data_IF_889011691857
#
_entry.id   IF_889011691857
#
_cell.length_a   1.000
_cell.length_b   1.000
_cell.length_c   1.000
_cell.angle_alpha   90.00
_cell.angle_beta   90.00
_cell.angle_gamma   90.00
#
_symmetry.space_group_name_H-M   'P 1'
#
loop_
_entity.id
_entity.type
_entity.pdbx_description
1 polymer ?
#
# COMPACT_ATOMS: atom_id res chain seq x y z
N UNK A 1 0.36 9.11 16.90
CA UNK A 1 0.54 8.03 16.41
C UNK A 1 -0.41 8.62 15.10
N UNK A 2 0.34 9.03 13.87
CA UNK A 2 -0.24 9.68 12.49
C UNK A 2 -0.65 7.83 11.62
N UNK A 3 -1.70 8.47 11.18
CA UNK A 3 -2.24 7.29 10.47
C UNK A 3 -2.74 7.75 8.92
N UNK A 4 -2.53 7.74 7.74
CA UNK A 4 -3.03 7.56 6.62
C UNK A 4 -3.77 6.44 6.00
N UNK A 5 -5.17 6.40 5.37
CA UNK A 5 -5.97 6.02 4.74
C UNK A 5 -6.30 6.35 3.14
N UNK A 6 -5.92 5.53 2.16
CA UNK A 6 -5.91 6.24 1.12
C UNK A 6 -7.18 5.11 0.24
N UNK A 7 -7.91 5.31 -0.75
CA UNK A 7 -8.88 4.32 -1.05
C UNK A 7 -9.34 4.79 -2.35
N UNK A 8 -8.96 4.29 -3.41
CA UNK A 8 -8.77 4.10 -5.12
C UNK A 8 -9.85 3.04 -5.78
N UNK A 9 -10.13 3.29 -6.50
CA UNK A 9 -11.00 2.26 -8.04
C UNK A 9 -10.07 2.60 -8.83
N UNK A 10 -10.33 1.02 -8.90
CA UNK A 10 -9.27 0.84 -9.83
C UNK A 10 -9.81 0.39 -11.09
N UNK A 11 -9.97 0.73 -12.44
CA UNK A 11 -10.84 0.61 -13.91
C UNK A 11 -9.96 -0.52 -14.22
N UNK A 12 -10.93 -1.86 -15.29
CA UNK A 12 -10.03 -2.60 -16.26
C UNK A 12 -8.94 -3.46 -15.50
N UNK A 13 -8.73 -3.44 -14.37
CA UNK A 13 -7.67 -4.66 -14.20
C UNK A 13 -8.91 -5.58 -12.84
N UNK A 14 -7.83 -6.57 -12.59
CA UNK A 14 -8.59 -7.69 -11.54
C UNK A 14 -8.10 -7.26 -10.41
N UNK A 15 -8.90 -7.78 -9.28
CA UNK A 15 -8.16 -7.81 -8.00
C UNK A 15 -6.91 -8.23 -7.88
N UNK A 16 -6.63 -9.57 -8.25
CA UNK A 16 -5.21 -10.45 -8.49
C UNK A 16 -4.04 -9.52 -9.13
N UNK A 17 -4.38 -8.93 -10.05
CA UNK A 17 -3.24 -7.99 -11.34
C UNK A 17 -3.09 -6.90 -10.09
N UNK A 18 -4.19 -6.24 -9.33
CA UNK A 18 -3.74 -4.92 -8.49
C UNK A 18 -2.86 -5.43 -7.25
N UNK A 19 -3.04 -6.63 -6.82
CA UNK A 19 -2.79 -7.20 -5.50
C UNK A 19 -1.13 -7.38 -5.99
N UNK A 20 -0.81 -8.35 -7.06
CA UNK A 20 0.12 -8.66 -7.10
C UNK A 20 1.24 -7.13 -7.75
N UNK A 21 0.70 -6.84 -8.19
CA UNK A 21 1.22 -5.27 -8.58
C UNK A 21 1.61 -4.21 -7.71
N UNK A 22 0.60 -4.22 -6.31
CA UNK A 22 0.89 -3.67 -5.65
C UNK A 22 2.29 -4.62 -4.64
N UNK A 23 2.26 -5.47 -4.40
CA UNK A 23 3.17 -6.64 -3.92
C UNK A 23 4.59 -6.11 -4.15
N UNK A 24 4.94 -6.18 -5.34
CA UNK A 24 5.96 -6.07 -6.26
C UNK A 24 6.32 -4.10 -6.22
N UNK A 25 5.63 -3.43 -5.84
CA UNK A 25 5.75 -2.12 -5.77
C UNK A 25 6.24 -1.50 -4.22
N UNK A 26 5.30 -2.18 -3.59
CA UNK A 26 5.99 -2.27 -1.60
C UNK A 26 7.51 -2.57 -1.91
N UNK A 27 8.01 -3.63 -2.36
CA UNK A 27 9.15 -4.27 -2.28
C UNK A 27 10.14 -2.97 -3.27
N UNK A 28 9.82 -2.82 -4.64
CA UNK A 28 10.45 -1.59 -4.76
C UNK A 28 10.88 -0.29 -4.40
N UNK A 29 9.99 -0.50 -3.65
CA UNK A 29 9.85 1.12 -2.64
C UNK A 29 10.44 1.13 -1.97
N UNK A 30 10.86 -0.17 -0.88
CA UNK A 30 11.76 -0.50 0.28
C UNK A 30 11.07 -1.01 1.26
N UNK A 31 9.74 -1.65 1.21
CA UNK A 31 9.01 -1.82 2.53
C UNK A 31 9.19 -3.33 2.40
N UNK A 32 9.45 -4.09 3.56
CA UNK A 32 9.53 -5.70 3.62
C UNK A 32 7.79 -6.40 4.10
N UNK A 33 7.54 -6.91 3.04
CA UNK A 33 6.28 -7.65 3.03
C UNK A 33 6.65 -8.68 4.24
N UNK A 34 6.04 -8.32 5.56
CA UNK A 34 5.99 -9.50 6.77
C UNK A 34 4.60 -10.45 6.67
N UNK A 35 3.66 -10.35 5.36
CA UNK A 35 2.64 -11.12 5.62
C UNK A 35 1.62 -11.14 4.44
N UNK A 36 1.72 -12.13 3.58
CA UNK A 36 0.17 -11.73 2.50
C UNK A 36 -0.46 -13.14 3.07
N UNK A 37 -1.94 -12.82 2.07
CA UNK A 37 -3.04 -13.09 2.87
C UNK A 37 -3.85 -13.18 1.21
N UNK A 38 -3.45 -14.09 -0.01
CA UNK A 38 -3.49 -14.13 -1.31
C UNK A 38 -5.55 -14.42 -1.74
N UNK A 39 -5.55 -14.98 -0.28
CA UNK A 39 -7.13 -15.61 -0.76
C UNK A 39 -8.23 -14.21 -0.29
N UNK A 40 -7.90 -13.28 0.71
CA UNK A 40 -8.44 -11.97 0.99
C UNK A 40 -7.60 -10.97 0.40
N UNK A 41 -7.06 -11.12 -0.10
CA UNK A 41 -6.40 -10.12 -1.51
C UNK A 41 -5.21 -8.55 -0.22
N UNK A 42 -5.15 -9.34 0.84
CA UNK A 42 -4.32 -8.70 1.92
C UNK A 42 -3.25 -8.63 2.05
N UNK A 43 -2.51 -7.62 1.87
CA UNK A 43 -0.79 -7.80 2.23
C UNK A 43 -0.34 -6.34 3.38
N UNK A 44 0.64 -7.13 4.07
CA UNK A 44 1.23 -6.52 5.43
C UNK A 44 2.50 -6.33 4.97
N UNK A 45 3.20 -5.04 5.05
CA UNK A 45 4.60 -4.51 4.97
C UNK A 45 4.90 -3.32 6.05
N UNK A 46 6.21 -3.55 6.07
CA UNK A 46 6.76 -2.05 6.72
C UNK A 46 8.06 -1.61 6.63
N UNK A 47 8.26 -0.33 6.70
CA UNK A 47 9.20 0.01 6.28
C UNK A 47 10.33 1.01 6.87
N UNK A 48 10.67 1.94 6.87
CA UNK A 48 11.05 3.08 7.96
C UNK A 48 11.20 4.25 7.17
N UNK A 49 11.20 5.78 8.14
CA UNK A 49 11.33 6.50 6.81
C UNK A 49 12.67 7.72 8.00
N UNK A 50 13.72 7.90 7.67
CA UNK A 50 14.56 8.21 8.86
C UNK A 50 14.52 7.60 9.96
N UNK A 51 14.38 6.20 9.75
CA UNK A 51 14.43 5.56 11.17
C UNK A 51 12.90 5.77 11.94
N UNK A 52 12.13 6.23 11.79
CA UNK A 52 10.83 6.25 11.88
C UNK A 52 10.07 4.85 11.30
N UNK A 53 9.64 3.71 12.20
CA UNK A 53 9.03 3.00 11.79
C UNK A 53 7.60 3.35 11.13
N UNK A 54 7.73 2.42 10.20
CA UNK A 54 5.51 2.84 9.40
C UNK A 54 5.81 1.34 9.18
N UNK A 55 3.95 1.03 9.57
CA UNK A 55 3.37 -0.02 9.10
C UNK A 55 2.41 0.50 7.68
N UNK A 56 2.12 -0.97 6.96
CA UNK A 56 1.37 -0.66 5.72
C UNK A 56 0.44 -1.98 5.64
N UNK A 57 -1.39 -1.64 5.43
CA UNK A 57 -1.76 -2.94 5.25
C UNK A 57 -2.36 -2.10 4.24
N UNK A 58 -2.52 -3.12 2.86
CA UNK A 58 -3.26 -2.69 1.78
C UNK A 58 -4.39 -4.15 1.96
N UNK A 59 -5.55 -3.65 1.11
CA UNK A 59 -6.52 -4.29 1.20
C UNK A 59 -7.08 -4.61 -0.42
N UNK A 60 -7.42 -5.45 -0.94
CA UNK A 60 -8.14 -4.81 -3.06
C UNK A 60 -9.21 -5.81 -2.22
N UNK A 61 -10.61 -5.28 -3.02
CA UNK A 61 -11.78 -5.95 -2.79
C UNK A 61 -12.18 -5.74 -4.04
N UNK A 62 -12.53 -7.31 -4.84
CA UNK A 62 -13.54 -7.43 -6.13
C UNK A 62 -14.56 -6.96 -6.64
N UNK A 63 -14.34 -5.56 -6.11
CA UNK A 63 -16.08 -4.55 -6.87
C UNK A 63 -15.77 -4.92 -8.01
N UNK A 64 -16.66 -4.00 -8.82
CA UNK A 64 -16.66 -3.01 -9.87
C UNK A 64 -17.01 -1.73 -10.18
N UNK A 65 -15.72 -1.24 -10.18
CA UNK A 65 -14.09 -0.97 -10.35
C UNK A 65 -13.74 -1.48 -9.39
N UNK A 66 -12.84 -2.92 -9.10
CA UNK A 66 -11.87 -2.77 -8.21
C UNK A 66 -11.69 -1.95 -7.32
N UNK A 67 -11.93 -2.14 -5.96
CA UNK A 67 -11.15 -1.00 -4.31
C UNK A 67 -10.11 -1.62 -4.07
N UNK A 68 -9.15 -0.88 -4.07
CA UNK A 68 -7.84 -1.15 -3.33
C UNK A 68 -7.87 0.34 -2.38
N UNK A 69 -7.60 -0.59 -1.23
CA UNK A 69 -7.31 0.40 0.70
C UNK A 69 -6.12 0.06 0.82
N UNK A 70 -5.31 1.26 1.08
CA UNK A 70 -3.98 1.38 2.24
C UNK A 70 -4.05 1.87 2.70
N UNK A 71 -4.10 1.75 4.20
CA UNK A 71 -3.50 1.96 4.91
C UNK A 71 -2.10 1.99 5.87
N UNK A 72 -1.85 2.90 6.22
CA UNK A 72 -0.85 3.56 6.87
C UNK A 72 -0.25 4.11 7.87
N UNK A 73 0.35 3.45 8.63
CA UNK A 73 0.27 4.05 10.44
C UNK A 73 2.01 3.98 10.69
N UNK A 74 2.21 5.29 11.43
CA UNK A 74 3.49 5.26 12.47
C UNK A 74 3.54 5.90 13.52
N UNK A 75 4.01 5.69 14.80
CA UNK A 75 4.31 6.70 15.52
C UNK A 75 4.92 7.73 15.80
N UNK A 76 6.04 8.10 15.18
CA UNK A 76 6.78 9.28 14.29
C UNK A 76 6.88 10.07 13.64
N UNK A 77 6.10 9.35 12.36
CA UNK A 77 6.30 10.13 11.08
C UNK A 77 5.26 10.85 11.09
N UNK A 78 5.79 12.12 10.51
CA UNK A 78 4.62 12.95 9.98
C UNK A 78 3.49 13.06 9.03
N UNK A 79 2.49 13.59 9.04
CA UNK A 79 1.74 13.60 8.08
C UNK A 79 2.24 13.61 6.95
N UNK A 80 3.01 14.62 6.07
CA UNK A 80 3.43 14.51 4.53
C UNK A 80 4.81 13.76 4.73
N UNK A 81 5.51 13.51 5.52
CA UNK A 81 6.28 11.75 5.36
C UNK A 81 5.18 11.06 4.82
N UNK A 82 4.60 10.99 5.61
CA UNK A 82 3.72 9.36 5.42
C UNK A 82 2.94 9.91 3.86
N UNK A 83 2.43 11.10 3.78
CA UNK A 83 1.64 11.64 2.73
C UNK A 83 2.48 10.95 1.17
N UNK A 84 3.73 11.65 1.27
CA UNK A 84 5.08 11.93 0.78
C UNK A 84 5.29 10.22 0.06
N UNK A 85 5.20 8.93 1.15
CA UNK A 85 5.55 7.93 1.09
C UNK A 85 4.43 7.43 -0.05
N UNK A 86 2.90 7.62 0.85
CA UNK A 86 2.22 7.01 0.06
C UNK A 86 2.08 7.34 -1.78
N UNK A 87 2.15 8.82 -1.76
CA UNK A 87 2.66 9.27 -3.26
C UNK A 87 3.20 8.31 -3.92
N UNK A 88 4.67 8.10 -3.51
CA UNK A 88 5.30 7.17 -4.17
C UNK A 88 5.13 5.63 -4.24
N UNK A 89 4.65 5.52 -3.82
CA UNK A 89 3.58 3.42 -4.00
C UNK A 89 2.91 3.71 -5.36
N UNK A 90 2.28 5.24 -5.34
CA UNK A 90 1.05 4.90 -6.14
C UNK A 90 1.59 5.26 -7.35
N UNK A 91 2.76 6.08 -7.67
CA UNK A 91 3.48 6.65 -9.08
C UNK A 91 4.08 5.51 -9.49
N UNK A 92 4.39 4.62 -8.29
CA UNK A 92 5.37 3.34 -8.94
C UNK A 92 4.02 2.13 -9.84
N UNK A 93 3.02 2.32 -8.56
CA UNK A 93 1.89 1.56 -8.95
C UNK A 93 0.91 1.61 -10.43
N UNK A 94 1.04 3.31 -10.88
CA UNK A 94 0.31 3.81 -12.10
C UNK A 94 1.35 3.72 -13.33
N UNK A 95 2.99 3.67 -12.90
CA UNK A 95 3.65 3.04 -14.06
C UNK A 95 3.90 1.80 -14.27
N UNK A 96 2.94 0.74 -13.97
CA UNK A 96 2.99 -0.09 -14.38
C UNK A 96 1.05 -1.02 -15.10
#
# INVERSE_FOLDING_TARGET
MTKITIEEKIPGKSADDVYETFNSVFEEVGFEIWKKRPIAWLCMAKTSIDSKPVDANLVVRPTSPVSLTLIMSSPTATEEEMSALAEKLFERFNAK
#
